data_IF_297097702664
#
_entry.id   IF_297097702664
#
_cell.length_a   1.000
_cell.length_b   1.000
_cell.length_c   1.000
_cell.angle_alpha   90.00
_cell.angle_beta   90.00
_cell.angle_gamma   90.00
#
_symmetry.space_group_name_H-M   'P 1'
#
loop_
_entity.id
_entity.type
_entity.pdbx_description
1 polymer ?
#
# COMPACT_ATOMS: atom_id res chain seq x y z
N UNK A 1 -8.23 -59.42 18.10
CA UNK A 1 -9.03 -58.57 17.18
C UNK A 1 -8.42 -57.14 17.23
N UNK A 2 -8.18 -57.06 16.56
CA UNK A 2 -7.64 -55.07 16.15
C UNK A 2 -8.48 -54.60 16.32
N UNK A 3 -8.20 -53.32 16.90
CA UNK A 3 -9.22 -52.01 16.97
C UNK A 3 -8.45 -51.45 15.80
N UNK A 4 -8.88 -51.11 14.54
CA UNK A 4 -7.91 -49.80 13.87
C UNK A 4 -8.65 -48.81 14.01
N UNK A 5 -7.66 -48.03 14.65
CA UNK A 5 -7.59 -46.77 14.79
C UNK A 5 -7.18 -45.69 13.61
N UNK A 6 -7.88 -45.22 12.34
CA UNK A 6 -7.70 -44.52 12.12
C UNK A 6 -7.38 -43.06 12.59
N UNK A 7 -6.35 -42.59 12.56
CA UNK A 7 -5.60 -41.40 12.77
C UNK A 7 -5.42 -40.36 11.54
N UNK A 8 -6.47 -39.57 11.30
CA UNK A 8 -5.98 -38.65 10.29
C UNK A 8 -5.00 -37.41 10.37
N UNK A 9 -4.33 -37.86 9.34
CA UNK A 9 -3.37 -36.78 9.15
C UNK A 9 -3.88 -35.24 9.21
N UNK A 10 -3.97 -33.97 10.18
CA UNK A 10 -3.97 -32.75 10.07
C UNK A 10 -2.76 -32.83 9.28
N UNK A 11 -2.57 -32.18 8.25
CA UNK A 11 -1.79 -31.40 7.40
C UNK A 11 -1.16 -30.04 7.12
N UNK A 12 -0.95 -29.17 7.96
CA UNK A 12 -0.61 -27.96 7.75
C UNK A 12 0.44 -27.56 7.44
N UNK A 13 -0.18 -27.34 5.83
CA UNK A 13 1.38 -27.06 4.48
C UNK A 13 0.58 -25.84 4.47
N UNK A 14 1.85 -24.68 4.34
CA UNK A 14 2.01 -23.67 3.27
C UNK A 14 1.48 -22.70 2.10
N UNK A 15 1.13 -21.60 2.46
CA UNK A 15 0.77 -21.32 1.39
C UNK A 15 1.48 -20.95 -0.01
N UNK A 16 1.06 -21.84 -1.67
CA UNK A 16 1.67 -21.70 -2.31
C UNK A 16 0.34 -21.10 -3.31
N UNK A 17 0.37 -20.27 -4.22
CA UNK A 17 -0.62 -20.09 -5.20
C UNK A 17 -1.30 -20.94 -5.87
N UNK A 18 -2.14 -21.62 -6.27
CA UNK A 18 -2.48 -21.94 -8.12
C UNK A 18 -4.29 -21.51 -8.40
N UNK A 19 -4.63 -20.51 -9.37
CA UNK A 19 -5.36 -20.64 -10.65
C UNK A 19 -6.92 -21.28 -10.34
N UNK A 20 -7.88 -20.00 -10.66
CA UNK A 20 -9.12 -20.14 -11.19
C UNK A 20 -9.89 -21.58 -11.35
N UNK A 21 -10.69 -21.52 -10.64
CA UNK A 21 -12.15 -22.11 -11.41
C UNK A 21 -13.33 -21.44 -11.60
N UNK A 22 -14.18 -21.44 -12.40
CA UNK A 22 -15.16 -20.77 -13.20
C UNK A 22 -16.82 -21.21 -12.47
N UNK A 23 -17.53 -20.34 -11.84
CA UNK A 23 -18.81 -20.56 -12.18
C UNK A 23 -19.70 -21.24 -10.43
N UNK A 24 -20.65 -20.08 -10.33
CA UNK A 24 -21.95 -19.85 -9.79
C UNK A 24 -21.94 -19.50 -8.47
N UNK A 25 -22.22 -18.77 -7.48
CA UNK A 25 -22.94 -18.31 -6.27
C UNK A 25 -23.28 -16.85 -7.28
N UNK A 26 -24.16 -16.37 -7.90
CA UNK A 26 -24.51 -15.24 -8.20
C UNK A 26 -25.45 -14.50 -7.23
N UNK A 27 -24.99 -13.79 -5.87
CA UNK A 27 -25.54 -12.84 -5.26
C UNK A 27 -26.31 -11.27 -5.95
N UNK A 28 -26.74 -11.32 -6.37
CA UNK A 28 -26.87 -9.83 -7.37
C UNK A 28 -26.37 -8.78 -6.87
N UNK A 29 -24.99 -9.04 -7.23
CA UNK A 29 -24.08 -7.51 -7.57
C UNK A 29 -25.21 -7.07 -8.66
N UNK A 30 -26.07 -5.87 -8.34
CA UNK A 30 -26.47 -4.72 -8.94
C UNK A 30 -25.39 -4.24 -10.01
N UNK A 31 -25.16 -5.03 -11.33
CA UNK A 31 -23.96 -4.78 -12.55
C UNK A 31 -24.99 -3.16 -12.69
N UNK A 32 -23.43 -2.21 -12.28
CA UNK A 32 -24.02 -0.31 -13.08
C UNK A 32 -24.91 -0.46 -13.85
N UNK A 33 -25.99 0.69 -14.13
CA UNK A 33 -26.98 0.77 -14.78
C UNK A 33 -25.88 1.48 -16.26
N UNK A 34 -26.30 1.02 -17.21
CA UNK A 34 -25.44 1.53 -18.37
C UNK A 34 -25.54 2.92 -18.40
N UNK A 35 -26.48 3.90 -18.04
CA UNK A 35 -25.99 5.07 -17.57
C UNK A 35 -25.03 5.27 -16.53
N UNK A 36 -24.89 4.63 -15.68
CA UNK A 36 -23.72 4.58 -13.89
C UNK A 36 -22.46 4.53 -15.42
N UNK A 37 -22.49 3.59 -16.02
CA UNK A 37 -20.99 2.90 -16.31
C UNK A 37 -20.55 4.22 -17.22
N UNK A 38 -21.38 4.70 -18.49
CA UNK A 38 -21.15 5.78 -18.80
C UNK A 38 -20.65 6.77 -18.15
N UNK A 39 -21.32 7.43 -16.93
CA UNK A 39 -20.56 8.47 -16.35
C UNK A 39 -19.34 8.04 -15.23
N UNK A 40 -18.93 6.80 -15.36
CA UNK A 40 -17.68 6.39 -14.61
C UNK A 40 -16.86 6.96 -15.73
N UNK A 41 -16.99 6.08 -17.05
CA UNK A 41 -16.22 6.20 -18.19
C UNK A 41 -15.67 7.95 -18.75
N UNK A 42 -16.52 8.36 -18.52
CA UNK A 42 -16.41 9.55 -18.65
C UNK A 42 -15.48 10.40 -18.01
N UNK A 43 -15.46 10.71 -16.43
CA UNK A 43 -14.72 10.86 -15.16
C UNK A 43 -13.39 10.45 -15.73
N UNK A 44 -13.53 9.10 -15.97
CA UNK A 44 -12.10 8.62 -15.96
C UNK A 44 -11.25 9.42 -17.16
N UNK A 45 -11.90 10.05 -18.17
CA UNK A 45 -11.58 10.39 -19.40
C UNK A 45 -10.96 11.67 -18.98
N UNK A 46 -12.15 12.77 -17.99
CA UNK A 46 -11.70 13.35 -17.82
C UNK A 46 -10.26 13.78 -17.04
N UNK A 47 -10.32 13.29 -15.90
CA UNK A 47 -9.53 12.82 -15.21
C UNK A 47 -7.92 12.69 -15.36
N UNK A 48 -7.63 11.61 -16.55
CA UNK A 48 -6.42 11.33 -17.90
C UNK A 48 -6.36 12.81 -18.57
N UNK A 49 -6.90 13.54 -18.96
CA UNK A 49 -7.04 14.73 -19.77
C UNK A 49 -6.54 15.59 -18.71
N UNK A 50 -6.78 15.68 -17.66
CA UNK A 50 -6.25 16.70 -16.63
C UNK A 50 -4.67 16.46 -15.99
N UNK A 51 -4.37 14.96 -16.05
CA UNK A 51 -3.29 14.71 -15.62
C UNK A 51 -2.34 15.14 -16.62
N UNK A 52 -2.59 14.81 -18.26
CA UNK A 52 -1.62 15.74 -18.96
C UNK A 52 -1.44 17.19 -18.78
N UNK A 53 -2.75 17.93 -18.13
CA UNK A 53 -2.58 19.42 -17.84
C UNK A 53 -1.99 19.71 -16.41
N UNK A 54 -1.73 18.82 -15.88
CA UNK A 54 -1.03 19.03 -14.52
C UNK A 54 -0.31 20.13 -14.05
N UNK A 55 -0.01 20.98 -13.42
CA UNK A 55 0.73 22.17 -12.86
C UNK A 55 0.99 21.71 -11.78
N UNK A 56 2.79 22.66 -11.75
CA UNK A 56 3.05 22.63 -10.27
C UNK A 56 2.33 23.93 -9.33
N UNK A 57 1.54 22.91 -8.15
CA UNK A 57 0.85 23.80 -7.11
C UNK A 57 -0.90 23.07 -6.85
N UNK A 58 -0.98 22.33 -7.79
CA UNK A 58 -2.26 21.37 -7.77
C UNK A 58 -1.87 20.93 -6.60
N UNK A 59 -2.98 20.78 -5.77
CA UNK A 59 -3.24 20.83 -4.65
C UNK A 59 -4.67 20.26 -4.02
N UNK A 60 -4.39 18.86 -3.38
CA UNK A 60 -5.39 18.17 -2.41
C UNK A 60 -5.57 18.25 -1.21
N UNK A 61 -6.22 18.40 0.29
CA UNK A 61 -5.74 18.33 1.25
C UNK A 61 -7.54 17.99 1.87
N UNK A 62 -7.11 16.44 2.03
CA UNK A 62 -7.77 16.21 3.13
C UNK A 62 -7.96 16.01 4.93
N UNK A 63 -8.95 16.19 5.33
CA UNK A 63 -9.04 15.75 6.93
C UNK A 63 -9.01 13.99 6.73
N UNK A 64 -8.38 13.64 8.08
CA UNK A 64 -8.33 12.16 7.48
C UNK A 64 -8.47 11.83 9.47
N UNK A 65 -9.49 10.53 9.68
CA UNK A 65 -9.73 9.91 10.84
C UNK A 65 -9.09 8.90 10.78
N UNK A 66 -8.62 8.07 11.69
CA UNK A 66 -8.83 6.89 11.86
C UNK A 66 -8.46 6.15 13.33
N UNK A 67 -9.05 4.74 13.39
CA UNK A 67 -9.58 4.39 14.75
C UNK A 67 -9.47 3.02 15.03
N UNK A 68 -8.77 2.14 15.85
CA UNK A 68 -8.92 0.76 15.86
C UNK A 68 -9.38 0.52 17.63
N UNK A 69 -10.36 -0.10 17.64
CA UNK A 69 -11.26 -0.50 18.89
C UNK A 69 -10.15 -1.45 19.89
N UNK A 70 -10.05 -1.69 20.81
CA UNK A 70 -9.34 -2.52 21.55
C UNK A 70 -9.57 -4.11 21.08
N UNK A 71 -8.26 -4.81 20.73
CA UNK A 71 -8.13 -5.75 20.16
C UNK A 71 -8.61 -7.18 21.71
N UNK A 72 -10.03 -7.94 21.33
CA UNK A 72 -10.25 -9.06 22.26
C UNK A 72 -8.95 -10.02 22.74
N UNK A 73 -9.57 -9.66 23.90
CA UNK A 73 -8.15 -10.93 24.80
C UNK A 73 -6.34 -10.06 24.99
N UNK A 74 -6.15 -8.67 24.63
CA UNK A 74 -5.55 -8.28 25.09
C UNK A 74 -5.61 -7.24 25.96
N UNK A 75 -4.79 -6.74 26.54
CA UNK A 75 -4.78 -4.86 27.01
C UNK A 75 -4.83 -3.77 26.48
N UNK A 76 -4.61 -4.19 25.44
CA UNK A 76 -4.62 -3.22 24.30
C UNK A 76 -5.52 -2.00 24.15
N UNK A 77 -5.25 -0.82 24.43
CA UNK A 77 -6.06 0.49 24.29
C UNK A 77 -6.21 0.96 23.08
N UNK A 78 -7.79 1.25 22.60
CA UNK A 78 -8.48 1.63 21.70
C UNK A 78 -7.44 2.37 20.96
N UNK A 79 -7.20 2.63 19.72
CA UNK A 79 -6.16 3.83 19.32
C UNK A 79 -6.67 4.65 18.16
N UNK A 80 -6.08 5.74 18.45
CA UNK A 80 -6.76 6.62 17.15
C UNK A 80 -5.61 7.30 16.54
N UNK A 81 -5.80 7.89 15.51
CA UNK A 81 -5.00 8.65 14.66
C UNK A 81 -5.67 9.60 13.50
N UNK A 82 -5.63 11.25 13.85
CA UNK A 82 -6.14 12.28 13.19
C UNK A 82 -4.94 13.21 12.44
N UNK A 83 -5.71 13.87 11.64
CA UNK A 83 -4.44 14.86 10.90
C UNK A 83 -5.26 15.14 9.52
N UNK A 84 -4.36 15.68 8.62
CA UNK A 84 -3.84 16.33 7.33
C UNK A 84 -3.79 15.26 6.13
N UNK A 85 -4.23 14.89 4.95
CA UNK A 85 -3.58 14.57 4.20
C UNK A 85 -3.41 15.14 2.81
N UNK A 86 -2.27 15.55 2.50
CA UNK A 86 -1.58 16.44 1.19
C UNK A 86 -1.55 16.13 0.14
N UNK A 87 -1.92 15.86 -1.24
CA UNK A 87 -1.50 15.71 -2.19
C UNK A 87 -1.03 16.71 -2.72
N UNK A 88 -0.31 16.91 -3.58
CA UNK A 88 0.16 18.14 -3.96
C UNK A 88 1.49 17.93 -5.38
N UNK A 89 1.31 18.50 -6.83
CA UNK A 89 2.29 18.59 -7.64
C UNK A 89 3.21 19.60 -7.24
N UNK A 90 4.57 18.66 -6.88
CA UNK A 90 5.92 19.52 -6.77
C UNK A 90 6.61 19.53 -8.43
N UNK A 91 6.49 18.88 -9.01
CA UNK A 91 7.30 19.43 -10.58
C UNK A 91 6.48 18.28 -11.56
N UNK A 92 6.26 19.09 -12.88
CA UNK A 92 5.88 18.27 -14.08
C UNK A 92 7.10 18.31 -15.21
N UNK A 93 7.37 17.34 -15.47
CA UNK A 93 8.28 17.40 -16.22
C UNK A 93 8.18 15.53 -17.49
N UNK A 94 7.29 16.25 -17.65
CA UNK A 94 6.29 15.34 -19.41
C UNK A 94 7.61 14.20 -19.58
N UNK A 95 7.06 13.30 -19.55
CA UNK A 95 5.50 12.48 -19.19
C UNK A 95 5.42 12.51 -17.77
N UNK A 96 6.13 12.84 -16.88
CA UNK A 96 5.78 12.43 -15.63
C UNK A 96 5.38 13.33 -14.62
N UNK A 97 4.94 13.67 -13.67
CA UNK A 97 4.18 14.32 -13.06
C UNK A 97 4.75 13.62 -11.42
N UNK A 98 5.18 14.56 -10.47
CA UNK A 98 5.84 13.88 -9.34
C UNK A 98 4.46 14.63 -8.29
N UNK A 99 4.39 14.26 -7.85
CA UNK A 99 3.16 14.24 -6.54
C UNK A 99 3.59 13.54 -5.08
N UNK A 100 3.89 14.96 -4.23
CA UNK A 100 4.07 14.88 -3.16
C UNK A 100 3.39 14.29 -2.34
N UNK A 101 2.96 13.48 -0.98
CA UNK A 101 2.52 13.10 -0.24
C UNK A 101 2.55 13.17 1.16
N UNK A 102 2.22 14.36 1.67
CA UNK A 102 2.38 14.46 3.45
C UNK A 102 0.75 14.24 3.88
N UNK A 103 1.71 13.59 5.39
CA UNK A 103 0.91 13.16 6.39
C UNK A 103 1.17 13.94 7.78
N UNK A 104 0.42 15.22 8.33
CA UNK A 104 -0.06 15.97 9.26
C UNK A 104 -0.63 16.46 10.48
N UNK A 105 -0.26 16.82 11.31
CA UNK A 105 -1.30 16.92 12.48
C UNK A 105 -2.46 18.51 11.99
N UNK A 106 -2.68 18.74 12.86
CA UNK A 106 -4.22 19.80 12.47
C UNK A 106 -3.02 21.14 12.69
N UNK A 107 -2.32 21.54 12.98
CA UNK A 107 -1.26 22.14 13.01
C UNK A 107 -0.34 22.32 12.19
N UNK A 108 -0.13 20.96 11.04
CA UNK A 108 0.65 21.45 9.82
C UNK A 108 1.80 20.74 10.31
N UNK A 109 2.25 19.84 10.94
CA UNK A 109 3.63 19.64 11.65
C UNK A 109 3.51 18.02 11.26
N UNK A 110 4.76 17.42 11.47
CA UNK A 110 4.96 16.08 11.24
C UNK A 110 4.20 15.56 12.26
N UNK A 111 3.56 14.37 11.87
CA UNK A 111 3.23 13.22 12.88
C UNK A 111 3.93 12.84 13.23
N UNK A 112 3.53 12.14 14.66
CA UNK A 112 4.68 11.19 15.30
C UNK A 112 4.77 9.63 15.30
N UNK A 113 3.94 9.74 14.55
CA UNK A 113 3.92 8.26 13.66
C UNK A 113 4.89 7.75 12.83
N UNK A 114 6.09 7.26 12.90
CA UNK A 114 7.21 7.01 11.83
C UNK A 114 6.74 6.54 10.86
N UNK A 115 5.57 5.88 10.48
CA UNK A 115 5.45 5.28 9.04
C UNK A 115 4.84 6.68 8.16
N UNK A 116 4.04 7.74 9.23
CA UNK A 116 3.72 8.98 8.59
C UNK A 116 4.12 10.58 8.43
N UNK A 117 5.23 10.13 8.94
CA UNK A 117 6.21 11.15 9.59
C UNK A 117 6.84 11.68 8.55
N UNK A 118 6.93 11.18 7.48
CA UNK A 118 7.83 12.00 6.07
C UNK A 118 7.11 12.22 5.09
N UNK A 119 7.19 12.79 4.10
CA UNK A 119 6.85 13.42 2.58
C UNK A 119 7.28 11.87 2.44
N UNK A 120 6.52 11.63 0.94
CA UNK A 120 6.28 10.48 0.18
C UNK A 120 6.69 11.92 -1.04
N UNK A 121 6.99 10.67 -1.97
CA UNK A 121 6.78 10.97 -3.81
C UNK A 121 6.42 10.35 -4.43
N UNK A 122 5.97 10.49 -5.35
CA UNK A 122 4.82 9.58 -6.37
C UNK A 122 5.12 10.17 -7.54
N UNK A 123 5.87 9.13 -8.88
CA UNK A 123 5.85 10.01 -10.12
C UNK A 123 4.73 9.11 -10.72
N UNK A 124 4.02 9.87 -11.44
CA UNK A 124 3.10 9.36 -11.82
C UNK A 124 3.05 9.83 -13.65
N UNK A 125 3.01 8.53 -14.46
CA UNK A 125 2.57 9.01 -15.70
C UNK A 125 1.27 10.05 -16.38
N UNK A 126 1.40 10.81 -17.00
CA UNK A 126 0.36 11.76 -17.46
C UNK A 126 -0.42 10.90 -18.90
N UNK A 127 1.05 10.24 -19.74
CA UNK A 127 0.42 9.72 -20.92
C UNK A 127 -0.30 8.39 -20.72
N UNK A 128 -0.96 7.72 -22.03
CA UNK A 128 -1.92 6.70 -21.86
C UNK A 128 -1.28 5.46 -22.63
N UNK A 129 -0.95 4.46 -21.62
CA UNK A 129 0.02 3.47 -21.79
C UNK A 129 -0.88 2.30 -22.51
N UNK A 130 -1.97 2.27 -21.42
CA UNK A 130 -2.85 1.26 -21.60
C UNK A 130 -4.32 1.85 -21.14
N UNK A 131 -5.80 0.96 -21.77
CA UNK A 131 -6.74 1.35 -20.92
C UNK A 131 -6.30 1.16 -19.33
N UNK A 132 -7.02 1.85 -18.60
CA UNK A 132 -7.27 1.05 -17.09
C UNK A 132 -8.79 1.81 -16.36
N UNK A 133 -9.44 0.78 -16.48
CA UNK A 133 -10.82 1.10 -16.28
C UNK A 133 -11.10 0.25 -15.01
N UNK A 134 -11.10 1.10 -13.91
CA UNK A 134 -11.51 0.13 -12.41
C UNK A 134 -12.92 0.53 -11.99
N UNK A 135 -14.05 -0.29 -12.59
CA UNK A 135 -14.80 -0.15 -11.89
C UNK A 135 -15.49 0.06 -10.32
N UNK A 136 -16.09 1.16 -10.01
CA UNK A 136 -16.40 1.52 -8.68
C UNK A 136 -17.06 0.72 -7.41
N UNK A 137 -16.72 -0.25 -6.80
CA UNK A 137 -18.07 -1.30 -5.81
C UNK A 137 -19.19 -0.80 -5.21
N UNK A 138 -20.28 -0.72 -5.32
CA UNK A 138 -21.12 -0.85 -4.38
C UNK A 138 -22.71 -0.26 -5.01
N UNK A 139 -23.66 0.19 -4.36
CA UNK A 139 -24.96 1.14 -4.50
C UNK A 139 -24.52 2.66 -4.99
N UNK A 140 -24.69 2.53 -6.30
CA UNK A 140 -25.13 4.02 -6.60
C UNK A 140 -25.76 5.30 -6.00
N UNK A 141 -25.56 6.24 -5.54
CA UNK A 141 -26.74 7.23 -5.44
C UNK A 141 -25.95 8.61 -6.05
N UNK A 142 -26.79 9.42 -6.50
CA UNK A 142 -26.67 10.81 -6.80
C UNK A 142 -27.18 11.85 -5.79
N UNK A 143 -25.82 12.47 -5.53
CA UNK A 143 -26.07 13.36 -3.97
C UNK A 143 -25.97 14.78 -4.21
N UNK A 144 -25.94 15.76 -3.68
CA UNK A 144 -25.29 17.25 -3.75
C UNK A 144 -24.92 18.04 -2.19
N UNK A 145 -23.93 16.73 -1.87
CA UNK A 145 -22.52 17.71 -0.37
C UNK A 145 -22.48 18.88 -0.99
N UNK A 146 -22.11 19.30 0.40
CA UNK A 146 -21.24 20.83 0.22
C UNK A 146 -19.88 20.85 0.84
N UNK A 147 -18.77 20.59 0.16
CA UNK A 147 -17.67 20.30 0.56
C UNK A 147 -16.59 22.08 0.51
N UNK A 148 -15.76 22.25 1.33
CA UNK A 148 -15.02 23.45 0.76
C UNK A 148 -15.79 24.68 0.81
N UNK A 149 -16.69 24.75 0.89
CA UNK A 149 -17.50 26.18 0.71
C UNK A 149 -17.97 25.97 -1.04
N UNK A 150 -17.77 24.56 -1.69
CA UNK A 150 -18.45 24.52 -2.78
C UNK A 150 -19.85 23.55 -2.37
N UNK A 151 -20.93 24.02 -3.34
CA UNK A 151 -21.74 22.45 -3.85
C UNK A 151 -21.28 21.69 -5.25
N UNK A 152 -21.65 20.69 -4.64
CA UNK A 152 -20.55 20.02 -5.88
C UNK A 152 -22.13 18.31 -6.51
N UNK A 153 -22.04 18.44 -7.59
CA UNK A 153 -22.59 17.15 -8.28
C UNK A 153 -21.79 16.14 -7.66
N UNK A 154 -22.49 15.22 -7.26
CA UNK A 154 -21.93 14.17 -6.81
C UNK A 154 -22.72 12.63 -6.77
N UNK A 155 -21.58 11.46 -6.65
CA UNK A 155 -21.84 10.31 -6.62
C UNK A 155 -21.69 9.42 -5.65
N UNK A 156 -22.32 9.18 -4.44
CA UNK A 156 -21.77 7.62 -3.64
C UNK A 156 -22.01 6.64 -3.89
N UNK A 157 -21.32 5.74 -3.37
CA UNK A 157 -21.02 4.48 -3.88
C UNK A 157 -20.66 3.68 -2.60
N UNK A 158 -21.65 3.02 -2.49
CA UNK A 158 -22.21 2.09 -1.28
C UNK A 158 -21.63 0.27 -0.95
N UNK A 159 -20.71 -0.14 -0.73
CA UNK A 159 -20.59 -1.57 -0.58
C UNK A 159 -20.23 -1.90 0.74
N UNK A 160 -21.44 -2.82 1.21
CA UNK A 160 -21.46 -3.44 2.44
C UNK A 160 -21.49 -4.82 2.72
N UNK A 161 -19.60 -5.13 2.74
CA UNK A 161 -19.59 -6.41 3.00
C UNK A 161 -19.20 -6.96 4.17
N UNK A 162 -19.96 -6.87 5.56
CA UNK A 162 -20.35 -6.97 6.82
C UNK A 162 -20.91 -8.20 7.11
N UNK A 163 -21.78 -8.67 5.73
CA UNK A 163 -22.70 -9.68 6.05
C UNK A 163 -21.69 -11.00 5.80
N UNK A 164 -20.57 -11.12 5.49
CA UNK A 164 -19.43 -11.53 4.99
C UNK A 164 -17.82 -11.69 5.54
N UNK A 165 -18.32 -10.99 6.53
CA UNK A 165 -16.80 -10.34 7.37
C UNK A 165 -15.62 -9.30 6.94
N UNK A 166 -16.59 -8.38 5.18
CA UNK A 166 -15.62 -7.62 4.99
C UNK A 166 -16.32 -6.62 5.23
N UNK A 167 -15.68 -5.45 4.91
CA UNK A 167 -15.66 -4.00 5.58
C UNK A 167 -17.06 -2.77 4.94
N UNK A 168 -17.28 -2.38 5.41
CA UNK A 168 -18.17 -1.48 4.94
C UNK A 168 -17.48 0.12 4.06
N UNK A 169 -18.12 0.05 2.69
CA UNK A 169 -16.97 1.25 2.58
C UNK A 169 -17.94 1.96 1.43
N UNK A 170 -17.62 3.51 2.32
CA UNK A 170 -18.40 4.84 1.67
C UNK A 170 -17.43 5.11 0.48
N UNK A 171 -17.44 5.53 -0.73
CA UNK A 171 -17.00 6.79 -1.50
C UNK A 171 -17.93 7.77 -2.24
N UNK A 172 -17.82 9.53 -1.61
CA UNK A 172 -18.16 10.42 -2.50
C UNK A 172 -17.36 10.87 -4.12
N UNK A 173 -17.52 10.79 -4.84
CA UNK A 173 -16.97 11.40 -5.65
C UNK A 173 -17.80 12.54 -6.31
N UNK A 174 -17.09 13.59 -7.08
CA UNK A 174 -17.63 15.06 -7.50
C UNK A 174 -17.99 14.18 -9.23
N UNK A 175 -18.48 15.27 -9.77
CA UNK A 175 -18.91 14.17 -11.25
C UNK A 175 -17.71 15.03 -11.93
N UNK A 176 -17.61 15.99 -11.63
CA UNK A 176 -16.51 16.94 -12.26
C UNK A 176 -15.22 16.75 -11.74
N UNK A 177 -14.32 16.22 -12.07
CA UNK A 177 -13.24 15.95 -11.37
C UNK A 177 -11.93 16.56 -11.66
N UNK A 178 -12.29 17.84 -12.43
CA UNK A 178 -10.74 18.53 -13.28
C UNK A 178 -9.97 19.62 -11.63
N UNK A 179 -10.69 19.68 -11.00
CA UNK A 179 -10.09 20.30 -9.81
C UNK A 179 -9.75 19.31 -8.84
N UNK A 180 -9.74 17.89 -8.83
CA UNK A 180 -9.35 17.10 -8.11
C UNK A 180 -8.74 15.54 -8.35
N UNK A 181 -8.13 15.50 -9.54
CA UNK A 181 -7.64 14.84 -10.75
C UNK A 181 -6.66 13.97 -9.71
N UNK A 182 -6.23 14.73 -8.53
CA UNK A 182 -4.94 13.70 -8.01
C UNK A 182 -5.31 13.05 -7.06
N UNK A 183 -7.00 12.78 -7.23
CA UNK A 183 -7.43 11.74 -6.26
C UNK A 183 -9.22 11.52 -6.70
N UNK A 184 -9.30 11.05 -8.90
CA UNK A 184 -10.42 11.30 -9.56
C UNK A 184 -11.57 11.64 -8.85
N UNK A 185 -11.60 12.98 -8.09
CA UNK A 185 -12.71 13.36 -7.81
C UNK A 185 -13.45 13.15 -6.45
N UNK A 186 -12.52 12.30 -5.60
CA UNK A 186 -12.81 12.04 -4.74
C UNK A 186 -13.11 13.75 -2.90
N UNK A 187 -14.55 13.30 -2.62
CA UNK A 187 -15.07 14.44 -1.64
C UNK A 187 -15.04 13.73 -0.28
N UNK A 188 -15.30 12.69 -0.05
CA UNK A 188 -15.54 11.82 0.86
C UNK A 188 -15.02 9.99 0.88
N UNK A 189 -14.42 9.59 1.67
CA UNK A 189 -14.55 8.14 2.01
C UNK A 189 -14.34 7.67 3.14
N UNK A 190 -14.83 6.70 3.45
CA UNK A 190 -15.19 5.85 4.72
C UNK A 190 -15.20 4.51 4.72
N UNK A 191 -14.21 3.76 5.45
CA UNK A 191 -14.25 2.05 5.52
C UNK A 191 -14.10 1.86 6.93
N UNK A 192 -15.07 1.14 7.08
CA UNK A 192 -15.52 0.68 8.55
C UNK A 192 -15.16 -1.15 8.38
N UNK A 193 -14.19 -1.05 9.23
CA UNK A 193 -14.22 -2.76 9.26
C UNK A 193 -15.19 -3.17 10.65
N UNK A 194 -16.33 -4.10 10.44
CA UNK A 194 -17.11 -4.86 10.93
C UNK A 194 -17.08 -6.44 10.80
N UNK A 195 -15.89 -6.94 11.00
CA UNK A 195 -15.92 -8.58 10.84
C UNK A 195 -14.96 -8.95 11.73
N UNK A 196 -13.79 -8.57 11.69
CA UNK A 196 -12.84 -8.97 12.60
C UNK A 196 -13.05 -8.62 14.12
N UNK A 197 -12.73 -9.03 14.51
CA UNK A 197 -12.81 -8.91 16.49
C UNK A 197 -12.08 -7.93 16.94
N UNK A 198 -11.93 -6.63 15.91
CA UNK A 198 -11.42 -5.67 16.74
C UNK A 198 -12.06 -4.07 15.64
N UNK A 199 -13.43 -3.68 15.93
CA UNK A 199 -14.16 -2.47 15.09
C UNK A 199 -12.89 -1.47 14.98
N UNK A 200 -13.15 -1.00 14.19
CA UNK A 200 -12.27 0.65 13.29
C UNK A 200 -12.61 0.66 12.39
N UNK A 201 -11.92 1.93 11.91
CA UNK A 201 -12.17 2.40 10.89
C UNK A 201 -11.39 3.41 10.36
N UNK A 202 -11.48 4.00 8.97
CA UNK A 202 -10.70 4.73 8.45
C UNK A 202 -11.65 6.38 7.44
N UNK A 203 -11.45 7.35 7.52
CA UNK A 203 -12.19 8.17 7.13
C UNK A 203 -11.23 9.54 6.63
N UNK A 204 -12.01 10.11 5.46
CA UNK A 204 -11.22 10.75 4.71
C UNK A 204 -12.36 12.04 4.15
N UNK A 205 -11.87 13.32 4.32
CA UNK A 205 -13.13 14.49 3.81
C UNK A 205 -12.14 15.20 3.43
N UNK A 206 -12.57 16.02 2.16
CA UNK A 206 -12.23 17.21 1.57
C UNK A 206 -12.45 18.76 2.13
N UNK A 207 -11.23 19.20 2.24
CA UNK A 207 -10.83 20.46 3.04
C UNK A 207 -10.40 21.45 2.53
N UNK A 208 -9.64 21.23 1.32
CA UNK A 208 -9.18 22.13 0.50
C UNK A 208 -8.66 21.73 -0.77
N UNK A 209 -8.76 22.58 -1.77
CA UNK A 209 -8.24 21.96 -3.14
C UNK A 209 -7.62 23.15 -3.86
N UNK A 210 -6.67 23.21 -4.29
CA UNK A 210 -5.49 24.58 -4.81
C UNK A 210 -5.12 24.25 -6.11
N UNK A 211 -5.67 24.64 -7.22
CA UNK A 211 -4.88 25.22 -8.78
C UNK A 211 -3.56 25.44 -8.82
N UNK A 212 -2.63 24.79 -8.86
CA UNK A 212 -1.48 25.52 -9.48
C UNK A 212 -1.46 26.53 -10.65
N UNK A 213 0.41 27.06 -10.75
CA UNK A 213 0.40 27.43 -11.67
C UNK A 213 1.33 27.22 -13.15
N UNK A 214 0.44 27.66 -14.03
CA UNK A 214 1.30 26.68 -15.51
C UNK A 214 2.55 27.17 -15.81
N UNK A 215 3.04 28.41 -15.01
CA UNK A 215 4.15 29.34 -15.16
C UNK A 215 5.33 28.62 -14.31
N UNK A 216 4.66 27.79 -13.15
CA UNK A 216 5.49 27.42 -12.10
C UNK A 216 6.33 25.77 -12.79
N UNK A 217 7.62 26.01 -12.64
CA UNK A 217 8.56 25.20 -12.69
C UNK A 217 9.90 24.71 -11.46
N UNK A 218 9.42 23.79 -11.26
CA UNK A 218 10.79 23.15 -10.55
C UNK A 218 11.61 21.86 -10.59
N UNK A 219 12.46 21.42 -10.31
CA UNK A 219 13.29 20.22 -10.88
C UNK A 219 12.43 19.32 -10.62
N UNK A 220 12.58 18.22 -11.07
CA UNK A 220 12.51 16.88 -10.45
C UNK A 220 12.72 16.13 -9.12
N UNK A 221 11.97 15.96 -8.17
CA UNK A 221 12.31 15.96 -6.95
C UNK A 221 13.24 14.45 -6.90
N UNK A 222 14.46 13.90 -6.18
CA UNK A 222 15.05 12.99 -5.76
C UNK A 222 14.25 11.80 -5.33
N UNK A 223 13.90 10.45 -5.55
CA UNK A 223 13.15 9.53 -5.00
C UNK A 223 13.98 8.40 -4.08
N UNK A 224 14.07 9.52 -3.24
CA UNK A 224 14.88 9.45 -1.74
C UNK A 224 13.48 8.39 -0.85
N UNK A 225 12.38 8.86 -0.99
CA UNK A 225 11.36 7.70 -0.44
C UNK A 225 10.53 7.84 -1.15
N UNK A 226 10.24 6.95 -2.01
CA UNK A 226 9.00 6.62 -3.19
C UNK A 226 7.91 5.92 -2.33
N UNK A 227 6.71 6.55 -2.53
CA UNK A 227 5.54 5.58 -2.10
C UNK A 227 5.54 4.71 -2.36
N UNK A 228 6.10 4.38 -3.71
CA UNK A 228 5.44 2.81 -4.06
C UNK A 228 6.50 3.03 -5.62
N UNK A 229 5.84 3.73 -6.35
CA UNK A 229 5.68 4.13 -7.79
C UNK A 229 7.48 4.94 -8.30
N UNK A 230 7.86 4.53 -8.97
CA UNK A 230 9.09 4.99 -10.13
C UNK A 230 10.44 4.21 -8.84
N UNK A 231 10.16 3.14 -8.28
CA UNK A 231 10.90 2.40 -7.41
C UNK A 231 10.62 0.75 -7.55
N UNK A 232 11.39 -0.07 -7.36
CA UNK A 232 11.49 -1.36 -7.31
C UNK A 232 12.55 -1.93 -6.24
N UNK A 233 12.17 -3.21 -5.61
CA UNK A 233 13.18 -4.04 -4.63
C UNK A 233 13.46 -5.11 -4.80
N UNK A 234 14.23 -6.10 -4.31
CA UNK A 234 14.48 -7.45 -5.32
C UNK A 234 14.57 -8.16 -3.69
N UNK A 235 13.92 -9.47 -3.50
CA UNK A 235 13.85 -10.12 -2.25
C UNK A 235 14.38 -11.32 -2.44
N UNK A 236 15.33 -11.73 -2.17
CA UNK A 236 15.42 -13.28 -2.23
C UNK A 236 15.10 -14.01 -1.03
N UNK A 237 13.95 -15.39 -1.50
CA UNK A 237 13.41 -16.31 -0.88
C UNK A 237 14.16 -17.53 -1.08
N UNK A 238 14.44 -18.13 0.43
CA UNK A 238 15.43 -19.25 0.72
C UNK A 238 14.20 -19.82 1.04
N UNK A 239 13.64 -21.29 -0.14
CA UNK A 239 12.49 -21.94 0.39
C UNK A 239 13.03 -23.14 -0.61
N UNK A 240 13.71 -24.20 0.47
CA UNK A 240 14.51 -25.62 0.07
C UNK A 240 13.16 -26.70 -1.24
N UNK A 241 13.26 -26.94 -1.89
CA UNK A 241 15.03 -26.68 -2.84
C UNK A 241 15.72 -25.58 -3.57
N UNK A 242 14.95 -24.49 -3.54
CA UNK A 242 15.15 -23.71 -4.46
C UNK A 242 15.36 -22.09 -3.92
N UNK A 243 16.45 -21.59 -4.45
CA UNK A 243 16.43 -19.97 -4.11
C UNK A 243 15.95 -18.96 -5.39
N UNK A 244 15.16 -18.50 -4.90
CA UNK A 244 14.90 -17.60 -6.04
C UNK A 244 14.58 -16.08 -5.61
N UNK A 245 15.07 -15.04 -6.21
CA UNK A 245 14.98 -13.54 -6.50
C UNK A 245 13.90 -13.05 -6.62
N UNK A 246 13.01 -12.35 -6.49
CA UNK A 246 11.83 -12.26 -6.67
C UNK A 246 12.24 -10.60 -6.36
N UNK A 247 11.48 -9.95 -7.73
CA UNK A 247 11.77 -8.50 -8.04
C UNK A 247 9.86 -7.94 -8.10
N UNK A 248 10.01 -7.41 -7.07
CA UNK A 248 8.79 -6.19 -6.44
C UNK A 248 9.09 -4.62 -7.41
N UNK A 249 7.87 -4.48 -8.25
CA UNK A 249 8.20 -3.27 -8.97
C UNK A 249 6.90 -1.82 -9.11
N UNK A 250 6.82 -1.08 -8.96
CA UNK A 250 6.02 -0.36 -8.71
C UNK A 250 6.08 1.45 -9.76
N UNK A 251 5.01 1.39 -10.79
CA UNK A 251 4.71 2.51 -11.32
C UNK A 251 3.20 2.84 -11.38
N UNK A 252 3.15 4.43 -12.03
CA UNK A 252 1.81 4.87 -11.58
C UNK A 252 1.73 5.51 -12.88
N UNK A 253 0.40 5.77 -13.76
CA UNK A 253 -0.27 6.04 -14.67
C UNK A 253 -1.94 6.97 -14.23
N UNK A 254 -1.68 8.29 -14.48
CA UNK A 254 -2.94 8.84 -14.50
C UNK A 254 -4.06 8.60 -13.45
N UNK A 255 -3.36 8.92 -12.01
CA UNK A 255 -3.91 8.17 -10.94
C UNK A 255 -4.11 6.22 -9.98
N UNK A 256 -3.48 5.78 -11.18
CA UNK A 256 -3.63 4.56 -10.65
C UNK A 256 -2.14 4.11 -10.43
N UNK A 257 -1.93 3.24 -9.33
CA UNK A 257 -0.31 2.89 -9.15
C UNK A 257 -0.43 1.04 -9.31
N UNK A 258 0.38 0.65 -10.01
CA UNK A 258 0.77 -0.54 -10.66
C UNK A 258 1.74 -1.34 -9.65
N UNK A 259 1.42 -2.88 -9.43
CA UNK A 259 2.25 -3.54 -8.57
C UNK A 259 2.43 -4.38 -9.74
N UNK A 260 3.74 -4.90 -9.78
CA UNK A 260 4.39 -5.84 -10.65
C UNK A 260 5.39 -6.91 -9.69
N UNK A 261 4.90 -7.86 -9.88
CA UNK A 261 5.56 -9.32 -8.80
C UNK A 261 6.37 -10.61 -9.45
N UNK A 262 7.85 -10.85 -9.76
CA UNK A 262 7.82 -12.11 -10.61
C UNK A 262 9.82 -12.36 -10.54
N UNK A 263 10.07 -13.24 -10.90
CA UNK A 263 11.54 -13.47 -10.75
C UNK A 263 11.87 -12.64 -11.85
N UNK A 264 13.64 -12.56 -10.74
CA UNK A 264 14.47 -11.73 -11.55
C UNK A 264 15.32 -12.63 -12.89
N UNK A 265 15.10 -12.19 -14.20
CA UNK A 265 16.03 -12.66 -15.30
C UNK A 265 17.42 -12.54 -15.02
N UNK A 266 17.96 -12.97 -15.85
CA UNK A 266 19.64 -12.30 -16.05
C UNK A 266 19.38 -11.16 -16.90
N UNK A 267 19.60 -10.12 -16.79
CA UNK A 267 20.00 -8.60 -17.78
C UNK A 267 18.55 -8.56 -17.89
N UNK A 268 17.67 -8.51 -17.41
CA UNK A 268 16.31 -7.95 -17.45
C UNK A 268 16.67 -6.03 -16.73
N UNK A 269 15.82 -5.20 -17.50
CA UNK A 269 15.73 -3.84 -16.97
C UNK A 269 15.03 -4.41 -15.42
N UNK A 270 14.87 -3.17 -14.75
CA UNK A 270 14.36 -2.82 -13.30
C UNK A 270 13.14 -3.78 -13.63
N UNK A 271 12.06 -2.81 -14.22
CA UNK A 271 11.06 -3.16 -14.62
C UNK A 271 9.95 -3.03 -15.37
N UNK A 272 9.78 -4.27 -16.34
CA UNK A 272 9.74 -4.17 -17.80
C UNK A 272 7.88 -4.30 -18.02
N UNK A 273 7.29 -4.90 -17.38
CA UNK A 273 5.73 -5.71 -17.78
C UNK A 273 5.12 -5.21 -16.66
N UNK A 274 3.78 -4.51 -16.92
CA UNK A 274 2.30 -4.60 -15.94
C UNK A 274 1.55 -4.64 -16.60
N UNK A 275 1.38 -5.33 -18.17
CA UNK A 275 0.15 -5.47 -18.50
C UNK A 275 -0.64 -6.36 -17.36
N UNK A 276 -0.56 -7.35 -16.69
CA UNK A 276 -1.38 -8.04 -15.71
C UNK A 276 -1.13 -7.20 -14.22
N UNK A 277 -0.51 -5.74 -14.37
CA UNK A 277 -0.60 -5.40 -13.06
C UNK A 277 -2.05 -5.10 -12.78
N UNK A 278 -2.64 -5.60 -11.65
CA UNK A 278 -3.61 -4.73 -11.39
C UNK A 278 -3.78 -3.24 -10.83
N UNK A 279 -4.53 -2.42 -11.55
CA UNK A 279 -4.56 -1.12 -11.33
C UNK A 279 -5.33 -0.86 -9.72
N UNK A 280 -4.47 -0.35 -8.59
CA UNK A 280 -4.86 0.73 -7.37
C UNK A 280 -4.89 1.85 -8.01
N UNK A 281 -6.20 2.27 -7.10
CA UNK A 281 -6.42 4.00 -6.78
C UNK A 281 -5.40 4.52 -6.12
N UNK A 282 -4.85 5.64 -6.55
CA UNK A 282 -4.09 6.31 -5.89
C UNK A 282 -4.70 6.81 -4.17
N UNK A 283 -5.81 7.22 -4.85
CA UNK A 283 -6.73 8.03 -3.76
C UNK A 283 -7.16 6.74 -2.34
N UNK A 284 -7.34 5.44 -3.04
CA UNK A 284 -7.43 3.94 -1.88
C UNK A 284 -6.00 3.74 -1.48
N UNK A 285 -5.12 3.97 -1.52
CA UNK A 285 -3.51 3.48 -1.62
C UNK A 285 -3.08 4.62 -0.34
N UNK A 286 -3.09 5.91 -0.46
CA UNK A 286 -2.95 7.08 0.63
C UNK A 286 -4.24 6.72 1.76
N UNK A 287 -5.79 6.28 1.44
CA UNK A 287 -6.15 5.84 2.42
C UNK A 287 -5.95 5.03 3.58
N UNK A 288 -4.97 3.77 2.82
CA UNK A 288 -5.00 2.94 3.41
C UNK A 288 -3.92 3.28 4.75
N UNK A 289 -2.84 4.57 4.30
CA UNK A 289 -1.72 4.02 5.04
C UNK A 289 -2.14 4.94 6.83
N UNK A 290 -3.16 5.50 6.92
CA UNK A 290 -3.74 6.06 8.04
C UNK A 290 -4.07 4.77 9.23
N UNK A 291 -4.56 3.71 8.13
CA UNK A 291 -5.09 2.30 9.33
C UNK A 291 -3.64 1.29 9.25
N UNK A 292 -3.09 0.94 8.28
CA UNK A 292 -2.02 0.81 8.37
C UNK A 292 -0.90 1.39 9.68
N UNK A 293 -0.68 2.37 9.88
CA UNK A 293 -0.33 3.46 11.03
C UNK A 293 -0.38 2.29 11.95
N UNK A 294 -1.67 2.51 12.02
CA UNK A 294 -2.11 2.34 13.21
C UNK A 294 -2.19 0.97 13.87
N UNK A 295 -2.21 -0.29 13.16
CA UNK A 295 -2.12 -1.41 13.16
C UNK A 295 -1.08 -2.00 13.14
N UNK A 296 -0.05 -1.47 12.39
CA UNK A 296 1.07 -1.67 12.77
C UNK A 296 2.18 -1.51 13.91
N UNK A 297 1.42 -0.60 14.77
CA UNK A 297 1.79 0.32 16.09
C UNK A 297 3.24 0.62 15.60
N UNK A 298 3.82 1.33 16.72
CA UNK A 298 5.38 1.79 17.01
C UNK A 298 6.16 1.01 16.12
N UNK A 299 6.99 1.97 15.30
CA UNK A 299 8.32 0.99 14.70
C UNK A 299 9.72 1.36 15.72
N UNK A 300 10.43 0.79 15.81
CA UNK A 300 10.60 -0.92 15.14
C UNK A 300 9.49 -1.52 15.77
N UNK A 301 8.82 -2.71 15.38
CA UNK A 301 8.42 -3.47 16.08
C UNK A 301 8.30 -4.35 17.23
N UNK A 302 7.79 -4.13 18.54
CA UNK A 302 7.61 -4.42 20.24
C UNK A 302 9.01 -5.21 20.59
N UNK A 303 9.00 -5.99 20.16
CA UNK A 303 10.03 -6.86 20.51
C UNK A 303 11.10 -7.03 20.20
N UNK A 304 11.73 -6.29 18.71
CA UNK A 304 12.85 -5.82 18.18
C UNK A 304 13.48 -4.40 18.79
N UNK A 305 12.61 -3.85 19.03
CA UNK A 305 13.06 -2.47 20.17
C UNK A 305 13.88 -3.28 20.83
N UNK A 306 13.71 -4.09 22.24
CA UNK A 306 14.79 -4.94 22.86
C UNK A 306 15.64 -5.79 22.29
N UNK A 307 15.67 -5.95 20.96
CA UNK A 307 16.63 -7.03 20.19
C UNK A 307 17.61 -6.27 20.10
N UNK A 308 18.90 -7.17 19.48
CA UNK A 308 19.87 -7.11 19.44
C UNK A 308 20.32 -5.76 18.21
N UNK A 309 21.48 -4.91 18.75
CA UNK A 309 21.70 -3.84 17.64
C UNK A 309 22.68 -4.44 16.40
N UNK A 310 22.54 -3.54 15.44
CA UNK A 310 23.44 -4.47 14.37
C UNK A 310 23.37 -3.51 12.89
N UNK A 311 23.86 -3.80 11.82
CA UNK A 311 24.10 -3.10 10.76
C UNK A 311 24.07 -4.10 9.50
N UNK A 312 22.78 -4.09 8.96
CA UNK A 312 22.40 -4.20 7.59
C UNK A 312 23.32 -4.19 6.29
N UNK A 313 24.18 -4.88 5.87
CA UNK A 313 25.22 -4.15 4.62
C UNK A 313 24.59 -5.12 3.41
N UNK A 314 24.13 -3.92 2.53
CA UNK A 314 24.19 -4.44 0.90
C UNK A 314 24.75 -3.83 -0.12
N UNK A 315 25.62 -4.21 -0.86
CA UNK A 315 26.59 -3.56 -2.11
C UNK A 315 27.25 -2.48 -0.92
N UNK A 316 27.08 -1.40 -1.22
CA UNK A 316 27.49 0.15 -0.70
C UNK A 316 26.43 0.95 0.39
N UNK A 317 25.53 0.14 0.40
CA UNK A 317 24.45 0.29 1.31
C UNK A 317 24.87 -0.17 2.90
N UNK A 318 24.59 0.50 3.85
CA UNK A 318 24.65 0.32 5.60
C UNK A 318 23.34 0.87 6.08
N UNK A 319 22.64 0.02 7.08
CA UNK A 319 21.39 0.27 7.38
C UNK A 319 21.72 -0.07 8.93
N UNK A 320 21.70 0.36 9.93
CA UNK A 320 21.08 0.69 11.26
C UNK A 320 20.01 -0.99 11.79
N UNK A 321 20.73 -1.86 12.25
CA UNK A 321 19.05 -2.65 12.63
C UNK A 321 19.11 -2.90 14.23
N UNK A 322 17.73 -3.37 14.10
CA UNK A 322 17.59 -4.15 15.38
C UNK A 322 16.55 -5.48 15.05
N UNK A 323 17.35 -6.69 15.99
CA UNK A 323 17.14 -8.18 15.14
C UNK A 323 16.30 -8.36 16.25
N UNK A 324 15.08 -9.16 16.42
CA UNK A 324 14.28 -9.83 17.15
C UNK A 324 14.53 -11.23 16.83
N UNK A 325 14.31 -12.18 17.59
CA UNK A 325 14.82 -13.56 17.88
C UNK A 325 13.49 -14.30 18.73
N UNK A 326 12.71 -15.06 18.07
CA UNK A 326 11.55 -15.74 19.58
C UNK A 326 12.14 -17.61 18.84
N UNK A 327 11.79 -18.18 19.64
CA UNK A 327 11.64 -19.69 19.60
C UNK A 327 10.01 -20.42 20.22
N UNK A 328 9.46 -20.65 19.13
CA UNK A 328 8.10 -21.31 18.85
C UNK A 328 8.74 -23.06 18.78
N UNK A 329 8.02 -23.57 19.92
CA UNK A 329 7.58 -25.17 19.34
C UNK A 329 6.52 -25.59 18.71
N UNK A 330 6.46 -26.04 17.59
CA UNK A 330 5.51 -26.03 16.35
C UNK A 330 5.20 -27.95 16.42
N UNK A 331 4.41 -28.45 16.57
CA UNK A 331 4.06 -29.93 16.99
C UNK A 331 5.52 -30.65 17.22
N UNK A 332 5.79 -30.44 18.31
CA UNK A 332 7.18 -30.61 19.01
C UNK A 332 8.78 -30.83 18.26
N UNK A 333 8.58 -30.21 17.28
CA UNK A 333 9.80 -29.46 16.73
C UNK A 333 9.81 -27.77 16.93
N UNK A 334 11.19 -28.11 17.52
CA UNK A 334 11.57 -26.23 17.61
C UNK A 334 11.86 -25.77 16.32
N UNK A 335 11.77 -24.15 16.41
CA UNK A 335 11.70 -23.39 15.50
C UNK A 335 12.15 -22.29 16.14
N UNK A 336 13.77 -21.67 15.35
CA UNK A 336 14.09 -20.12 15.95
C UNK A 336 13.79 -19.39 14.43
N UNK A 337 13.14 -18.31 15.10
CA UNK A 337 13.03 -17.34 14.11
C UNK A 337 13.57 -16.01 14.18
N UNK A 338 14.37 -15.60 13.43
CA UNK A 338 15.15 -14.69 13.69
C UNK A 338 14.03 -13.33 12.75
N UNK A 339 14.02 -12.05 12.84
CA UNK A 339 13.78 -11.05 11.85
C UNK A 339 14.51 -9.75 12.61
N UNK A 340 14.73 -9.12 11.21
CA UNK A 340 16.06 -8.14 11.38
C UNK A 340 15.22 -7.25 10.67
N UNK A 341 15.22 -5.76 11.82
CA UNK A 341 14.36 -4.20 11.15
C UNK A 341 14.93 -3.33 11.18
N UNK A 342 14.66 -2.33 10.19
CA UNK A 342 15.89 -1.26 10.10
C UNK A 342 14.99 -0.60 11.32
N UNK A 343 16.52 -0.17 12.21
CA UNK A 343 16.17 0.74 13.31
C UNK A 343 15.46 2.00 13.13
N UNK A 344 15.76 2.37 12.02
CA UNK A 344 15.07 3.94 11.77
C UNK A 344 15.09 3.57 9.93
N UNK A 345 13.75 3.36 9.40
CA UNK A 345 13.21 2.74 7.86
C UNK A 345 13.37 4.23 7.45
N UNK A 346 13.73 5.48 8.00
CA UNK A 346 13.95 6.86 7.26
C UNK A 346 15.44 6.82 6.53
N UNK A 347 16.26 5.38 7.37
CA UNK A 347 17.49 6.09 7.51
C UNK A 347 18.02 6.11 5.83
N UNK A 348 19.44 6.83 5.33
CA UNK A 348 19.86 7.28 4.36
C UNK A 348 20.25 5.87 3.66
N UNK A 349 20.52 5.64 4.11
CA UNK A 349 21.17 3.54 3.70
C UNK A 349 19.76 3.10 3.16
N UNK A 350 18.58 3.51 3.38
CA UNK A 350 17.47 3.03 2.47
C UNK A 350 16.70 4.23 1.56
N UNK A 351 17.47 4.93 0.87
CA UNK A 351 17.04 5.95 0.07
C UNK A 351 17.07 4.80 -1.17
N UNK A 352 15.56 5.10 -1.51
CA UNK A 352 14.94 4.42 -2.94
C UNK A 352 14.19 3.57 -2.65
N UNK A 353 14.84 2.51 -1.68
CA UNK A 353 13.45 1.72 -1.03
C UNK A 353 11.84 2.28 -0.91
N UNK A 354 10.82 1.29 -1.72
CA UNK A 354 9.65 1.57 -1.92
C UNK A 354 8.94 1.72 -0.49
N UNK A 355 7.89 2.86 -0.46
CA UNK A 355 7.03 2.25 1.17
C UNK A 355 7.21 1.46 1.93
N UNK A 356 6.43 0.28 1.55
CA UNK A 356 6.25 -0.63 1.48
C UNK A 356 6.96 -1.64 2.22
N UNK A 357 8.40 -1.63 1.57
CA UNK A 357 9.42 -2.70 2.06
C UNK A 357 10.22 -1.52 3.10
N UNK A 358 10.06 -0.57 3.03
CA UNK A 358 11.02 0.30 4.30
C UNK A 358 10.25 -0.57 5.74
N UNK A 359 9.09 -0.79 5.82
CA UNK A 359 8.05 -1.25 7.08
C UNK A 359 8.33 -2.75 7.21
N UNK A 360 8.67 -3.43 6.67
CA UNK A 360 9.57 -5.07 6.70
C UNK A 360 10.50 -5.10 7.40
N UNK A 361 10.76 -6.78 7.12
CA UNK A 361 12.22 -7.24 7.56
C UNK A 361 13.02 -7.21 6.34
N UNK A 362 14.62 -6.55 6.82
CA UNK A 362 15.25 -7.08 5.68
C UNK A 362 15.93 -8.09 5.80
N UNK A 363 15.86 -8.57 6.56
CA UNK A 363 16.32 -9.83 6.64
C UNK A 363 15.64 -10.82 7.85
N UNK A 364 14.79 -11.98 7.15
CA UNK A 364 14.73 -13.01 8.09
C UNK A 364 14.76 -14.64 7.97
N UNK A 365 14.87 -15.19 9.09
CA UNK A 365 15.28 -16.63 8.58
C UNK A 365 14.93 -17.48 9.81
N UNK A 366 14.67 -18.37 9.27
CA UNK A 366 13.63 -19.78 10.75
C UNK A 366 14.87 -20.81 10.30
N UNK A 367 14.91 -21.68 11.53
CA UNK A 367 15.95 -22.44 11.55
C UNK A 367 15.10 -23.67 12.06
N UNK A 368 15.23 -24.91 12.19
CA UNK A 368 14.84 -26.07 12.83
C UNK A 368 15.90 -26.11 13.68
N UNK A 369 14.97 -26.76 14.80
CA UNK A 369 16.28 -27.15 15.69
C UNK A 369 16.07 -28.81 15.98
N UNK A 370 16.96 -29.57 15.03
CA UNK A 370 17.12 -31.29 14.79
C UNK A 370 17.45 -31.76 16.64
N UNK A 371 17.19 -33.11 16.27
CA UNK A 371 17.64 -34.01 17.04
C UNK A 371 18.92 -34.04 17.69
N UNK A 372 19.28 -33.79 18.92
CA UNK A 372 20.69 -33.11 19.79
C UNK A 372 21.09 -31.75 19.93
N UNK A 373 20.25 -30.70 19.31
CA UNK A 373 20.54 -29.19 19.35
C UNK A 373 21.12 -28.84 17.98
N UNK A 374 20.91 -29.16 17.03
CA UNK A 374 21.53 -28.73 15.47
C UNK A 374 20.78 -28.05 15.22
N UNK A 375 21.07 -27.02 14.48
CA UNK A 375 20.05 -25.67 13.81
C UNK A 375 20.12 -26.21 12.54
N UNK A 376 19.18 -26.44 11.15
CA UNK A 376 18.96 -26.50 10.42
C UNK A 376 18.44 -25.34 9.32
N UNK A 377 18.70 -24.87 8.61
CA UNK A 377 17.83 -23.83 7.95
C UNK A 377 16.47 -24.33 7.00
N UNK A 378 15.64 -23.72 8.07
CA UNK A 378 14.05 -24.21 7.14
C UNK A 378 13.47 -23.07 6.59
N UNK A 379 13.91 -21.73 6.39
CA UNK A 379 13.47 -20.96 5.05
C UNK A 379 14.05 -19.45 5.70
N UNK A 380 13.90 -18.05 4.51
CA UNK A 380 13.75 -16.90 5.31
C UNK A 380 13.84 -16.02 4.13
N UNK A 381 13.46 -14.84 4.40
CA UNK A 381 14.10 -13.88 3.23
C UNK A 381 15.34 -13.13 3.53
N UNK A 382 14.98 -12.07 2.45
CA UNK A 382 16.55 -10.72 2.40
C UNK A 382 16.20 -10.45 1.04
N UNK A 383 16.45 -8.85 1.93
CA UNK A 383 16.28 -7.83 0.67
C UNK A 383 17.84 -7.63 0.10
N UNK A 384 17.50 -7.58 -1.25
CA UNK A 384 19.02 -7.82 -1.93
C UNK A 384 19.18 -6.97 -2.93
N UNK A 385 18.69 -6.31 -3.22
CA UNK A 385 18.52 -5.13 -4.24
C UNK A 385 17.60 -4.26 -4.04
N UNK A 386 17.73 -2.63 -3.99
CA UNK A 386 16.64 -1.93 -4.45
C UNK A 386 17.16 -0.38 -5.01
N UNK A 387 15.60 0.15 -5.36
CA UNK A 387 16.39 1.29 -6.12
C UNK A 387 15.11 2.18 -6.91
N UNK A 388 15.32 3.32 -7.20
CA UNK A 388 14.43 4.31 -7.91
C UNK A 388 14.60 3.34 -9.49
N UNK A 389 13.74 3.50 -10.16
CA UNK A 389 13.39 3.42 -11.98
C UNK A 389 12.10 4.15 -12.45
N UNK A 390 12.57 4.95 -13.30
CA UNK A 390 11.70 5.46 -14.29
C UNK A 390 11.76 5.05 -15.38
N UNK A 391 11.12 3.91 -16.18
CA UNK A 391 11.04 3.80 -17.58
C UNK A 391 10.66 4.77 -18.29
N UNK A 392 11.44 4.97 -19.77
CA UNK A 392 11.45 5.64 -20.82
C UNK A 392 12.21 6.95 -20.50
N UNK A 393 13.72 7.31 -19.92
CA UNK A 393 14.16 8.15 -20.38
C UNK A 393 14.83 7.42 -21.90
N UNK A 394 15.29 8.77 -22.76
CA UNK A 394 15.34 8.36 -24.35
C UNK A 394 16.62 8.01 -23.81
#
# INVERSE_FOLDING_TARGET
>A
MPMRHVTCPVAALLGAVLSFLPGCGSTMSSNPSPVDAQRQDATSQQAAEAWKRARVGDRVTYAFSANQGPTPGEADAARTLDGQLTLEVVSVQQPWVYVRVAFTDAAGKPLSQTRLAKDLVVPVRSDVTRPVDVPRPGQVTAERPSFSGRDWEATRYVSDQRPVDGPLRTRVYANDSTLLYLTRGLLEASTESAGFRTPGGVKLSLREFQEGSAEASAPAPSLERPLGPGAYYDRRVDLAPTQEVLRVCFTAERGYVLRSEGPVGTGSDPCSDFSKAEPEALEELVMSLPWDALVSGAWPPGAAKAGAGGTFTMADRSVPTLTEQRTDDDEGTRHVYTETYAADPWAPGLAGVPYEARFQSLDSATERVGAGGQRESAGGSRLVQWGPWLGGQP
#
